data_IF_048753229637
#
_entry.id   IF_048753229637
#
_cell.length_a   1.000
_cell.length_b   1.000
_cell.length_c   1.000
_cell.angle_alpha   90.00
_cell.angle_beta   90.00
_cell.angle_gamma   90.00
#
_symmetry.space_group_name_H-M   'P 1'
#
loop_
_entity.id
_entity.type
_entity.pdbx_description
1 polymer ?
#
# COMPACT_ATOMS: atom_id res chain seq x y z
N UNK A 1 35.06 -4.13 -24.54
CA UNK A 1 33.66 -4.55 -24.91
C UNK A 1 32.80 -4.78 -23.03
N UNK A 2 33.30 -4.84 -22.27
CA UNK A 2 33.06 -5.63 -20.53
C UNK A 2 32.47 -4.23 -20.24
N UNK A 3 32.18 -3.23 -20.38
CA UNK A 3 31.86 -2.06 -19.49
C UNK A 3 30.00 -1.94 -19.60
N UNK A 4 29.36 -2.01 -20.87
CA UNK A 4 28.12 -2.54 -21.52
C UNK A 4 27.52 -3.49 -20.48
N UNK A 5 27.71 -3.93 -20.39
CA UNK A 5 27.18 -5.50 -19.37
C UNK A 5 26.49 -4.77 -17.94
N UNK A 6 27.51 -4.10 -17.37
CA UNK A 6 27.16 -3.56 -16.21
C UNK A 6 26.36 -2.62 -16.51
N UNK A 7 26.04 -1.76 -17.22
CA UNK A 7 25.09 -0.64 -17.02
C UNK A 7 23.61 -1.43 -17.04
N UNK A 8 23.70 -2.73 -17.93
CA UNK A 8 22.33 -3.23 -18.12
C UNK A 8 22.03 -3.70 -16.85
N UNK A 9 22.75 -4.25 -16.12
CA UNK A 9 22.57 -4.94 -14.95
C UNK A 9 21.94 -4.23 -13.53
N UNK A 10 22.83 -3.11 -13.97
CA UNK A 10 22.36 -1.42 -13.15
C UNK A 10 20.68 -0.99 -13.52
N UNK A 11 20.38 -1.67 -14.46
CA UNK A 11 19.10 -1.07 -15.03
C UNK A 11 18.14 -2.03 -14.69
N UNK A 12 18.30 -3.33 -14.66
CA UNK A 12 17.20 -4.09 -14.00
C UNK A 12 17.52 -4.20 -12.60
N UNK A 13 18.32 -3.57 -11.85
CA UNK A 13 18.34 -3.42 -10.08
C UNK A 13 17.85 -2.26 -9.83
N UNK A 14 17.47 -1.15 -11.11
CA UNK A 14 16.54 0.19 -10.91
C UNK A 14 15.29 -0.09 -11.24
N UNK A 15 15.08 -0.98 -11.82
CA UNK A 15 13.83 -1.53 -12.52
C UNK A 15 12.72 -2.26 -11.31
N UNK A 16 14.23 -3.03 -10.67
CA UNK A 16 13.43 -3.82 -9.74
C UNK A 16 13.29 -3.01 -8.54
N UNK A 17 13.48 -1.97 -8.59
CA UNK A 17 13.35 -0.79 -7.35
C UNK A 17 11.66 0.12 -7.25
N UNK A 18 11.13 -0.20 -8.39
CA UNK A 18 10.13 0.31 -8.61
C UNK A 18 8.70 -0.48 -8.64
N UNK A 19 8.60 -1.57 -8.14
CA UNK A 19 8.04 -2.44 -8.05
C UNK A 19 6.63 -1.80 -7.16
N UNK A 20 5.45 -0.96 -7.70
CA UNK A 20 4.34 -0.22 -7.04
C UNK A 20 3.77 -0.70 -6.38
N UNK A 21 4.16 -0.53 -4.93
CA UNK A 21 3.50 -1.19 -3.65
C UNK A 21 1.84 -1.01 -4.14
N UNK A 22 1.26 -1.18 -4.73
CA UNK A 22 -0.12 -1.00 -4.94
C UNK A 22 -0.87 -2.05 -3.67
N UNK A 23 -1.11 -0.98 -2.61
CA UNK A 23 -2.22 -1.93 -1.67
C UNK A 23 -3.30 -1.78 -2.05
N UNK A 24 -4.22 -2.70 -1.66
CA UNK A 24 -5.66 -2.59 -2.12
C UNK A 24 -6.49 -1.46 -1.39
N UNK A 25 -7.29 -0.61 -2.32
CA UNK A 25 -8.55 0.05 -1.24
C UNK A 25 -9.78 0.05 -2.09
N UNK A 26 -10.48 0.93 -0.87
CA UNK A 26 -11.93 0.47 -0.96
C UNK A 26 -12.70 1.89 -0.87
N UNK A 27 -13.45 2.41 -1.12
CA UNK A 27 -14.41 3.89 -0.85
C UNK A 27 -14.55 3.58 0.58
N UNK A 28 -14.48 4.41 1.26
CA UNK A 28 -14.39 4.67 2.74
C UNK A 28 -16.35 4.68 2.77
N UNK A 29 -17.18 3.73 3.93
CA UNK A 29 -18.39 3.52 3.73
C UNK A 29 -18.32 4.11 5.50
N UNK A 30 -19.19 5.80 5.47
CA UNK A 30 -19.06 6.46 6.61
C UNK A 30 -20.34 5.92 7.78
N UNK A 31 -19.67 5.32 8.82
CA UNK A 31 -20.66 4.99 9.69
C UNK A 31 -21.69 5.85 10.03
N UNK A 32 -23.28 5.49 9.96
CA UNK A 32 -24.15 7.28 9.67
C UNK A 32 -24.22 7.77 11.60
N UNK A 33 -23.40 7.28 12.23
CA UNK A 33 -23.43 8.11 13.25
C UNK A 33 -21.92 8.91 14.02
N UNK A 34 -22.90 10.17 13.73
CA UNK A 34 -22.62 11.41 13.83
C UNK A 34 -21.16 11.60 15.07
N UNK A 35 -20.76 10.42 16.11
CA UNK A 35 -20.26 10.57 17.54
C UNK A 35 -18.38 9.93 16.95
N UNK A 36 -18.26 9.47 15.95
CA UNK A 36 -16.82 9.62 16.28
C UNK A 36 -16.25 9.42 14.43
N UNK A 37 -15.68 10.74 13.87
CA UNK A 37 -15.26 10.54 13.19
C UNK A 37 -13.78 9.88 12.50
N UNK A 38 -13.71 8.90 11.96
CA UNK A 38 -12.00 8.36 11.96
C UNK A 38 -11.40 9.34 10.81
N UNK A 39 -10.45 9.44 11.72
CA UNK A 39 -9.27 10.79 11.09
C UNK A 39 -8.50 9.63 10.12
N UNK A 40 -7.63 10.38 9.46
CA UNK A 40 -6.50 9.83 8.76
C UNK A 40 -5.36 10.39 9.72
N UNK A 41 -4.13 9.04 10.33
CA UNK A 41 -3.29 9.43 11.24
C UNK A 41 -1.91 10.24 10.49
N UNK A 42 -2.01 10.85 9.01
CA UNK A 42 -0.88 11.02 8.05
C UNK A 42 -1.34 12.39 7.98
N UNK A 43 -2.37 12.77 8.12
CA UNK A 43 -3.07 13.84 7.51
C UNK A 43 -3.86 14.64 8.63
N UNK A 44 -4.22 13.97 9.11
CA UNK A 44 -4.95 14.70 10.59
C UNK A 44 -6.06 15.10 9.90
N UNK A 45 -6.82 14.91 8.46
CA UNK A 45 -8.18 14.51 8.12
C UNK A 45 -8.99 14.04 8.41
N UNK A 46 -10.38 13.90 8.69
CA UNK A 46 -11.29 13.19 8.56
C UNK A 46 -11.45 12.12 7.17
N UNK A 47 -11.69 10.78 7.43
CA UNK A 47 -12.48 9.79 6.59
C UNK A 47 -13.84 9.83 5.95
N UNK A 48 -13.74 10.19 4.68
CA UNK A 48 -15.48 11.03 4.43
C UNK A 48 -15.84 10.01 3.18
N UNK A 49 -17.01 10.06 3.76
CA UNK A 49 -17.66 8.73 2.57
C UNK A 49 -17.36 8.70 1.16
N UNK A 50 -17.12 7.65 0.57
CA UNK A 50 -16.80 7.75 -1.07
C UNK A 50 -14.83 8.25 -1.17
N UNK A 51 -14.25 8.55 -0.36
CA UNK A 51 -13.10 9.10 -0.69
C UNK A 51 -12.07 7.57 -0.47
N UNK A 52 -11.09 7.13 -1.07
CA UNK A 52 -10.43 6.10 -1.56
C UNK A 52 -9.29 6.22 -0.07
N UNK A 53 -9.99 5.07 0.64
CA UNK A 53 -8.97 4.47 1.72
C UNK A 53 -8.62 3.02 1.73
N UNK A 54 -7.43 3.30 2.09
CA UNK A 54 -6.49 1.91 2.43
C UNK A 54 -6.12 1.32 3.77
N UNK A 55 -6.01 -0.16 3.73
CA UNK A 55 -5.59 -0.57 4.86
C UNK A 55 -4.42 -1.30 4.76
N UNK A 56 -3.42 -1.37 5.87
CA UNK A 56 -2.48 -2.15 6.05
C UNK A 56 -2.84 -3.52 6.26
N UNK A 57 -2.41 -4.64 5.65
CA UNK A 57 -3.10 -5.47 5.55
C UNK A 57 -3.20 -6.81 7.04
N UNK A 58 -1.43 -6.42 7.75
CA UNK A 58 -1.47 -6.76 8.77
C UNK A 58 -1.83 -6.43 10.27
N UNK A 59 -2.50 -5.05 9.83
CA UNK A 59 -2.92 -4.53 11.03
C UNK A 59 -4.55 -3.88 11.10
N UNK A 60 -4.69 -3.99 10.04
CA UNK A 60 -6.20 -3.08 9.50
C UNK A 60 -6.20 -1.80 9.80
N UNK A 61 -5.01 -1.03 9.96
CA UNK A 61 -5.28 0.26 10.12
C UNK A 61 -5.19 1.14 9.01
N UNK A 62 -6.58 1.78 8.88
CA UNK A 62 -7.13 2.54 8.15
C UNK A 62 -6.42 4.07 7.43
N UNK A 63 -6.00 4.46 6.28
CA UNK A 63 -5.49 5.51 5.34
C UNK A 63 -6.00 5.88 4.56
N UNK A 64 -5.94 7.31 4.30
CA UNK A 64 -6.26 7.57 2.55
C UNK A 64 -5.39 7.11 1.60
N UNK A 65 -5.82 6.39 0.72
CA UNK A 65 -4.93 6.02 -0.31
C UNK A 65 -3.57 6.94 -0.47
N UNK A 66 -3.91 7.71 -0.43
CA UNK A 66 -2.66 8.48 -0.87
C UNK A 66 -1.81 9.06 0.07
N UNK A 67 -1.85 9.36 1.16
CA UNK A 67 -1.32 9.31 2.22
C UNK A 67 -0.79 8.03 2.56
N UNK A 68 -1.54 6.88 2.60
CA UNK A 68 -0.58 5.25 2.85
C UNK A 68 0.20 5.10 1.89
N UNK A 69 0.12 5.43 0.48
CA UNK A 69 0.89 4.99 -0.75
C UNK A 69 2.18 5.98 -0.43
N UNK A 70 2.09 7.09 -0.09
CA UNK A 70 3.09 7.93 -0.26
C UNK A 70 4.28 7.75 1.11
N UNK A 71 3.50 7.33 1.77
CA UNK A 71 4.24 6.53 3.46
C UNK A 71 4.83 5.43 3.29
N UNK A 72 4.47 4.19 2.67
CA UNK A 72 4.79 2.92 1.81
C UNK A 72 5.95 3.26 1.50
N UNK A 73 6.35 4.38 0.54
CA UNK A 73 6.98 4.70 -0.27
C UNK A 73 8.60 5.37 -0.06
N UNK A 74 8.45 5.29 1.36
CA UNK A 74 9.43 5.99 2.51
C UNK A 74 9.60 5.40 3.63
N UNK A 75 8.62 4.47 3.92
CA UNK A 75 9.06 4.19 5.66
C UNK A 75 8.67 2.56 5.53
N UNK A 76 7.84 1.95 4.48
CA UNK A 76 7.31 0.57 4.40
C UNK A 76 7.01 0.18 5.72
N UNK A 77 6.24 0.95 6.52
CA UNK A 77 5.63 0.52 7.76
C UNK A 77 4.88 1.35 8.20
N UNK A 78 3.59 0.53 9.13
CA UNK A 78 2.45 1.13 9.21
C UNK A 78 2.71 2.32 10.36
N UNK A 79 2.26 3.69 9.91
CA UNK A 79 2.37 4.90 10.89
C UNK A 79 2.34 4.76 12.21
N UNK A 80 0.98 4.02 12.87
CA UNK A 80 -0.07 3.74 13.93
C UNK A 80 0.95 2.52 15.22
N UNK A 81 1.46 1.43 13.87
CA UNK A 81 1.68 0.34 15.00
C UNK A 81 3.35 -0.38 14.41
N UNK A 82 3.92 0.50 13.53
CA UNK A 82 4.91 0.20 12.87
C UNK A 82 5.02 -1.21 12.21
N UNK A 83 3.88 -2.01 11.97
CA UNK A 83 3.58 -3.32 11.32
C UNK A 83 4.42 -3.29 9.78
N UNK A 84 4.93 -3.95 9.05
CA UNK A 84 5.15 -3.96 7.96
C UNK A 84 4.15 -3.99 6.69
N UNK A 85 4.69 -2.96 5.85
CA UNK A 85 3.63 -3.18 4.55
C UNK A 85 3.89 -3.60 3.71
N UNK A 86 3.23 -4.94 3.60
CA UNK A 86 3.51 -6.58 2.63
C UNK A 86 2.45 -5.54 1.75
N UNK A 87 2.84 -5.34 0.29
CA UNK A 87 1.64 -5.48 -0.83
C UNK A 87 1.57 -6.91 -0.77
N UNK A 88 -0.19 -7.00 -0.25
CA UNK A 88 -0.54 -8.60 -0.99
C UNK A 88 -0.34 -8.60 -1.87
N UNK A 89 0.55 -9.64 -2.28
CA UNK A 89 -0.27 -10.42 -3.71
C UNK A 89 -1.25 -10.87 -3.80
N UNK A 90 -2.02 -10.22 -4.23
CA UNK A 90 -3.63 -10.60 -4.43
C UNK A 90 -3.20 -12.03 -5.02
N UNK A 91 -3.90 -13.02 -4.55
CA UNK A 91 -3.69 -14.54 -4.20
C UNK A 91 -5.00 -15.03 -5.22
N UNK A 92 -4.79 -14.33 -6.57
CA UNK A 92 -5.66 -15.20 -7.53
C UNK A 92 -4.44 -15.92 -8.12
N UNK A 93 -3.99 -16.79 -7.47
CA UNK A 93 -3.78 -18.01 -8.31
C UNK A 93 -4.69 -18.78 -8.53
N UNK A 94 -4.88 -18.33 -9.61
CA UNK A 94 -5.87 -19.37 -10.70
C UNK A 94 -5.20 -21.25 -10.44
N UNK A 95 -6.27 -21.34 -10.22
CA UNK A 95 -5.94 -23.19 -9.88
C UNK A 95 -5.35 -23.57 -10.89
N UNK A 96 -4.17 -23.98 -10.97
CA UNK A 96 -3.75 -24.85 -11.92
C UNK A 96 -2.62 -26.44 -10.75
N UNK A 97 -2.94 -27.37 -10.54
CA UNK A 97 -3.25 -28.59 -11.12
C UNK A 97 -2.30 -29.25 -10.41
N UNK A 98 -2.88 -30.43 -10.46
CA UNK A 98 -2.04 -32.24 -10.02
C UNK A 98 -1.42 -31.62 -8.60
N UNK A 99 -1.73 -32.87 -7.36
CA UNK A 99 -2.23 -34.49 -7.68
C UNK A 99 -2.67 -34.78 -6.96
#
# INVERSE_FOLDING_TARGET
MLAALASLENSKARQAALQRSVLPYFPYAAKGSESEETLCPICVEPLRQGQHCSEVPACRHAFHRGCLDAWARTKGTCPMCRAKIVPGSNGVTAAEDMV
#
